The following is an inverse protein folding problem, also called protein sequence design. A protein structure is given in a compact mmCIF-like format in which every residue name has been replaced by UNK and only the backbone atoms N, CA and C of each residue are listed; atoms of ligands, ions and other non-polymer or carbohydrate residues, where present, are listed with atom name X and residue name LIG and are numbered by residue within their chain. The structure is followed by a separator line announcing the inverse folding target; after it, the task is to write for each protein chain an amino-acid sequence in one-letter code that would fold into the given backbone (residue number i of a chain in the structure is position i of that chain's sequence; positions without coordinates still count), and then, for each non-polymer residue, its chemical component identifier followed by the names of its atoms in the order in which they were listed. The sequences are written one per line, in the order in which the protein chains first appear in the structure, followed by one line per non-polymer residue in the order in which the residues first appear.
data_IF_685103825107
#
_entry.id   IF_685103825107
#
_cell.length_a   1.000
_cell.length_b   1.000
_cell.length_c   1.000
_cell.angle_alpha   90.00
_cell.angle_beta   90.00
_cell.angle_gamma   90.00
#
_symmetry.space_group_name_H-M   'P 1'
#
loop_
_entity.id
_entity.type
_entity.pdbx_description
1 polymer ?
#
# COMPACT_ATOMS: atom_id res chain seq x y z
N UNK A 1 19.87 -6.60 11.08
CA UNK A 1 18.94 -7.24 10.60
C UNK A 1 17.94 -6.59 9.13
N UNK A 2 17.80 -7.18 8.47
CA UNK A 2 16.36 -6.35 7.19
C UNK A 2 15.05 -6.91 7.90
N UNK A 3 14.45 -6.23 7.46
CA UNK A 3 13.04 -5.73 8.06
C UNK A 3 12.45 -6.48 6.38
N UNK A 4 11.47 -7.46 6.84
CA UNK A 4 11.05 -8.01 6.25
C UNK A 4 10.25 -7.00 5.60
N UNK A 5 9.77 -6.42 4.19
CA UNK A 5 8.85 -5.72 3.71
C UNK A 5 7.83 -6.49 3.08
N UNK A 6 6.35 -6.28 3.68
CA UNK A 6 5.45 -7.26 3.05
C UNK A 6 4.39 -5.97 2.41
N UNK A 7 3.87 -6.57 0.85
CA UNK A 7 3.16 -5.68 -0.13
C UNK A 7 1.74 -5.57 0.86
N UNK A 8 0.76 -5.06 0.76
CA UNK A 8 -0.49 -4.89 1.19
C UNK A 8 -1.35 -6.25 0.75
N UNK A 9 -1.03 -6.60 -0.45
CA UNK A 9 -1.63 -7.97 -0.55
C UNK A 9 -1.31 -9.16 -0.15
N UNK A 10 -0.11 -9.57 0.13
CA UNK A 10 0.92 -10.53 1.48
C UNK A 10 0.14 -10.11 2.29
N UNK A 11 0.04 -8.83 3.32
CA UNK A 11 -0.84 -8.72 4.64
C UNK A 11 -1.81 -9.26 4.84
N UNK A 12 -2.69 -9.15 3.70
CA UNK A 12 -4.10 -9.19 3.72
C UNK A 12 -4.47 -10.86 3.61
N UNK A 13 -3.50 -11.43 2.74
CA UNK A 13 -3.17 -13.29 2.42
C UNK A 13 -2.51 -13.41 3.63
N UNK A 14 -1.53 -12.72 4.51
CA UNK A 14 -1.66 -13.64 6.26
C UNK A 14 -2.57 -13.20 7.14
N UNK A 15 -3.40 -12.50 6.96
CA UNK A 15 -4.42 -11.82 7.70
C UNK A 15 -5.53 -12.62 7.41
N UNK A 16 -5.99 -13.30 6.48
CA UNK A 16 -6.60 -15.01 6.27
C UNK A 16 -6.20 -15.84 6.42
N UNK A 17 -4.97 -15.96 6.60
CA UNK A 17 -4.30 -17.17 7.36
C UNK A 17 -4.37 -16.95 8.74
N UNK A 18 -4.52 -15.79 9.64
CA UNK A 18 -4.75 -15.43 10.76
C UNK A 18 -6.02 -16.07 10.94
N UNK A 19 -6.79 -15.17 10.61
CA UNK A 19 -8.36 -16.07 10.82
C UNK A 19 -8.59 -17.37 10.45
N UNK A 20 -7.92 -18.01 9.74
CA UNK A 20 -8.20 -19.47 9.48
C UNK A 20 -8.02 -20.30 10.95
N UNK A 21 -6.55 -19.79 11.27
CA UNK A 21 -6.07 -20.49 12.71
C UNK A 21 -7.00 -19.98 14.37
N UNK A 22 -7.31 -18.78 14.10
CA UNK A 22 -7.94 -18.29 15.40
C UNK A 22 -9.32 -18.89 14.87
N UNK A 23 -9.86 -19.13 14.02
CA UNK A 23 -10.97 -20.60 13.78
C UNK A 23 -10.72 -21.30 14.31
N UNK A 24 -9.52 -21.95 14.55
CA UNK A 24 -9.14 -23.55 14.74
C UNK A 24 -8.95 -23.32 16.32
N UNK A 25 -8.78 -22.54 16.74
CA UNK A 25 -8.57 -21.98 18.33
C UNK A 25 -7.04 -21.58 18.82
N UNK A 26 -6.81 -21.38 17.93
CA UNK A 26 -4.89 -20.85 17.54
C UNK A 26 -5.16 -19.40 18.68
N UNK A 27 -4.12 -19.46 19.87
CA UNK A 27 -4.63 -17.77 20.39
C UNK A 27 -3.45 -16.50 19.05
N UNK A 28 -3.63 -15.93 19.77
CA UNK A 28 -2.89 -14.73 18.97
C UNK A 28 -1.26 -14.67 18.83
N UNK A 29 -1.00 -14.77 19.74
CA UNK A 29 0.70 -14.90 19.81
C UNK A 29 1.45 -15.88 19.05
N UNK A 30 0.59 -17.18 18.92
CA UNK A 30 0.62 -18.42 18.11
C UNK A 30 0.61 -18.02 16.23
N UNK A 31 -0.63 -17.13 16.66
CA UNK A 31 -0.87 -16.77 15.14
C UNK A 31 0.01 -15.62 14.05
N UNK A 32 0.32 -14.75 15.30
CA UNK A 32 1.85 -13.72 15.08
C UNK A 32 2.92 -14.81 14.82
N UNK A 33 3.08 -15.71 15.55
CA UNK A 33 4.24 -16.88 15.30
C UNK A 33 4.68 -17.63 13.73
N UNK A 34 3.60 -17.76 13.78
CA UNK A 34 3.22 -18.84 12.38
C UNK A 34 3.35 -17.39 11.02
N UNK A 35 2.64 -16.51 11.10
CA UNK A 35 2.99 -15.40 10.41
C UNK A 35 4.38 -14.48 10.17
N UNK A 36 4.97 -15.08 11.04
CA UNK A 36 6.64 -14.78 11.07
C UNK A 36 6.59 -13.27 10.94
N UNK A 37 5.71 -12.78 12.79
CA UNK A 37 5.51 -11.35 12.77
C UNK A 37 5.38 -10.77 14.45
N UNK A 38 5.97 -9.49 14.77
CA UNK A 38 5.60 -9.42 16.46
C UNK A 38 3.88 -9.34 16.50
N UNK A 39 3.14 -9.56 17.66
CA UNK A 39 1.82 -9.40 18.16
C UNK A 39 1.62 -7.79 17.49
N UNK A 40 3.00 -6.59 17.88
CA UNK A 40 2.32 -5.42 17.43
C UNK A 40 1.88 -5.31 16.19
N UNK A 41 3.06 -5.64 15.10
CA UNK A 41 2.60 -5.53 13.95
C UNK A 41 1.20 -6.37 13.34
N UNK A 42 0.99 -7.25 14.16
CA UNK A 42 -0.06 -7.80 13.68
C UNK A 42 -1.49 -7.43 13.92
N UNK A 43 -1.28 -6.68 15.43
CA UNK A 43 -2.62 -5.76 15.69
C UNK A 43 -2.75 -4.37 14.81
N UNK A 44 -1.33 -4.21 14.33
CA UNK A 44 -1.32 -3.22 13.34
C UNK A 44 -1.97 -3.38 11.75
N UNK A 45 -1.34 -4.60 11.41
CA UNK A 45 -1.99 -5.39 10.34
C UNK A 45 -3.42 -5.13 10.12
N UNK A 46 -3.98 -5.87 11.50
CA UNK A 46 -5.74 -6.18 11.31
C UNK A 46 -6.18 -4.73 11.88
N UNK A 47 -5.66 -3.85 12.00
CA UNK A 47 -6.19 -2.23 12.28
C UNK A 47 -6.39 -1.93 10.93
N UNK A 48 -5.42 -2.19 9.85
CA UNK A 48 -5.26 -1.47 8.60
C UNK A 48 -5.76 -1.90 7.67
N UNK A 49 -5.63 -3.47 7.58
CA UNK A 49 -6.33 -4.13 6.57
C UNK A 49 -7.01 -5.07 6.69
N UNK A 50 -7.31 -5.39 8.00
CA UNK A 50 -8.75 -6.67 8.57
C UNK A 50 -9.72 -6.25 7.80
N UNK A 51 -10.50 -5.41 7.30
CA UNK A 51 -11.78 -5.19 6.68
C UNK A 51 -11.39 -5.68 5.13
N UNK A 52 -9.91 -5.65 4.70
CA UNK A 52 -9.75 -5.52 3.10
C UNK A 52 -10.00 -6.96 2.71
N UNK A 53 -10.37 -6.97 1.06
CA UNK A 53 -10.35 -8.29 0.45
C UNK A 53 -9.17 -8.23 -0.23
N UNK A 54 -8.61 -9.13 -0.71
CA UNK A 54 -7.33 -9.64 -1.82
C UNK A 54 -7.86 -7.96 -3.02
N UNK A 55 -9.05 -8.35 -3.50
CA UNK A 55 -9.47 -7.17 -4.74
C UNK A 55 -9.65 -6.15 -4.62
N UNK A 56 -10.07 -5.59 -3.25
CA UNK A 56 -9.94 -4.27 -2.94
C UNK A 56 -8.53 -3.72 -2.87
N UNK A 57 -7.33 -4.51 -2.25
CA UNK A 57 -5.95 -4.22 -2.03
C UNK A 57 -5.67 -3.94 -3.40
N UNK A 58 -5.91 -5.26 -4.85
CA UNK A 58 -5.95 -5.10 -6.38
C UNK A 58 -5.94 -3.44 -6.26
N UNK A 59 -7.15 -2.90 -6.33
CA UNK A 59 -7.53 -2.01 -6.57
C UNK A 59 -7.07 -0.43 -6.29
N UNK A 60 -6.80 -0.69 -4.74
CA UNK A 60 -6.16 0.15 -4.28
C UNK A 60 -4.62 0.84 -5.04
N UNK A 61 -4.07 -0.23 -5.33
CA UNK A 61 -3.15 -0.55 -5.90
C UNK A 61 -3.02 0.25 -7.45
N UNK A 62 -4.08 -0.27 -8.13
CA UNK A 62 -4.60 0.57 -9.23
C UNK A 62 -4.86 2.06 -9.47
N UNK A 63 -5.48 2.23 -8.24
CA UNK A 63 -5.74 4.03 -7.95
C UNK A 63 -4.72 4.37 -7.65
N UNK A 64 -3.76 4.19 -6.64
CA UNK A 64 -2.49 4.62 -6.68
C UNK A 64 -1.75 4.61 -7.90
N UNK A 65 -1.55 3.70 -8.76
CA UNK A 65 -0.77 3.75 -10.10
C UNK A 65 -1.55 4.83 -10.87
N UNK A 66 -2.52 4.99 -10.93
CA UNK A 66 -3.42 6.28 -11.80
C UNK A 66 -3.01 7.30 -11.57
N UNK A 67 -3.13 7.40 -9.99
CA UNK A 67 -2.86 8.95 -9.21
C UNK A 67 -1.23 8.92 -9.66
N UNK A 68 -0.59 8.54 -9.32
CA UNK A 68 1.12 9.01 -9.42
C UNK A 68 0.91 9.00 -10.86
N UNK A 69 0.66 8.67 -12.09
CA UNK A 69 0.47 9.31 -13.59
C UNK A 69 0.00 10.14 -13.84
N UNK A 70 -1.38 10.61 -12.82
CA UNK A 70 -1.99 12.07 -13.19
C UNK A 70 -1.25 12.97 -12.89
N UNK A 71 -0.62 12.64 -11.68
CA UNK A 71 0.26 13.56 -10.76
C UNK A 71 1.53 14.23 -12.08
N UNK A 72 2.51 12.88 -12.32
CA UNK A 72 3.38 12.95 -13.41
C UNK A 72 2.66 14.38 -14.53
N UNK A 73 1.32 13.77 -15.13
CA UNK A 73 1.28 14.85 -16.10
C UNK A 73 0.85 15.68 -15.83
N UNK A 74 0.35 15.97 -14.85
CA UNK A 74 0.16 17.39 -14.74
C UNK A 74 1.70 18.07 -14.25
N UNK A 75 2.38 17.94 -13.28
CA UNK A 75 3.69 18.48 -13.10
C UNK A 75 3.84 18.49 -14.61
N UNK A 76 4.23 17.70 -15.82
CA UNK A 76 4.96 18.23 -16.87
C UNK A 76 4.38 19.30 -17.71
N UNK A 77 2.99 18.98 -17.48
CA UNK A 77 2.14 20.75 -17.76
C UNK A 77 2.46 21.22 -17.79
N UNK A 78 2.62 21.67 -16.31
CA UNK A 78 2.99 22.86 -15.93
C UNK A 78 4.89 23.33 -16.30
N UNK A 79 5.06 22.17 -16.40
CA UNK A 79 6.64 22.56 -16.97
C UNK A 79 6.57 23.26 -18.47
N UNK A 80 5.55 22.94 -19.06
CA UNK A 80 5.84 23.49 -20.21
C UNK A 80 4.78 24.55 -20.53
N UNK A 81 4.19 24.95 -19.21
CA UNK A 81 3.31 26.22 -19.31
C UNK A 81 4.64 27.12 -18.88
N UNK A 82 5.42 26.76 -18.26
CA UNK A 82 6.11 27.43 -17.48
C UNK A 82 7.25 28.06 -18.61
N UNK A 83 7.49 27.30 -19.46
CA UNK A 83 8.25 27.50 -20.82
C UNK A 83 8.19 28.01 -21.73
N UNK A 84 6.50 27.87 -22.04
CA UNK A 84 5.83 29.23 -22.97
C UNK A 84 5.92 30.34 -22.16
N UNK A 85 5.88 30.46 -20.91
CA UNK A 85 5.77 31.59 -20.36
C UNK A 85 6.93 32.46 -20.63
N UNK A 86 7.95 32.01 -20.26
CA UNK A 86 9.29 32.33 -20.58
C UNK A 86 9.53 33.08 -21.84
N UNK A 87 8.62 32.08 -22.95
CA UNK A 87 9.17 32.25 -24.33
C UNK A 87 8.29 33.55 -24.52
N UNK A 88 6.97 33.34 -24.25
CA UNK A 88 6.04 34.75 -24.03
C UNK A 88 6.63 36.36 -24.03
N UNK A 89 7.66 36.08 -22.75
CA UNK A 89 8.17 37.16 -22.71
C UNK A 89 9.23 37.91 -23.17
N UNK A 90 9.74 37.34 -24.19
CA UNK A 90 10.76 37.52 -24.71
C UNK A 90 12.27 37.36 -24.24
N UNK A 91 12.16 36.71 -23.00
CA UNK A 91 13.47 36.62 -22.32
C UNK A 91 14.50 35.63 -22.95
N UNK A 92 14.92 35.46 -24.22
CA UNK A 92 15.80 34.62 -24.81
C UNK A 92 17.29 35.01 -24.97
#
# INVERSE_FOLDING_TARGET
MKRRRHTPEQIVRKLREADRLLAEGIEVPEVAKTLEVSEPTYHRWRAQFGAMKADDVKRLKELQRENTQLKRLVADKELENLALREISKGNW
#
